data_IF_349756577044
#
_entry.id   IF_349756577044
#
_cell.length_a   1.000
_cell.length_b   1.000
_cell.length_c   1.000
_cell.angle_alpha   90.00
_cell.angle_beta   90.00
_cell.angle_gamma   90.00
#
_symmetry.space_group_name_H-M   'P 1'
#
loop_
_entity.id
_entity.type
_entity.pdbx_description
1 polymer ?
#
# COMPACT_ATOMS: atom_id res chain seq x y z
N UNK A 1 2.87 -13.89 9.66
CA UNK A 1 3.74 -14.20 9.40
C UNK A 1 4.28 -12.89 8.09
N UNK A 2 5.02 -12.26 8.31
CA UNK A 2 4.47 -10.87 7.34
C UNK A 2 5.78 -11.35 6.00
N UNK A 3 5.54 -11.25 4.90
CA UNK A 3 6.27 -11.55 3.81
C UNK A 3 6.71 -10.22 3.60
N UNK A 4 8.48 -10.82 2.94
CA UNK A 4 8.99 -9.49 2.02
C UNK A 4 8.33 -8.92 1.18
N UNK A 5 8.69 -7.28 1.71
CA UNK A 5 8.19 -6.29 0.67
C UNK A 5 8.61 -6.82 -0.76
N UNK A 6 7.36 -5.81 -1.91
CA UNK A 6 7.46 -6.43 -3.37
C UNK A 6 7.18 -4.54 -3.93
N UNK A 7 7.92 -4.77 -4.57
CA UNK A 7 7.29 -3.15 -4.99
C UNK A 7 9.07 -2.49 -6.02
N UNK A 8 9.38 -1.43 -6.31
CA UNK A 8 8.06 -0.38 -6.81
C UNK A 8 7.45 -0.84 -7.65
N UNK A 9 6.19 -0.67 -8.04
CA UNK A 9 5.50 -1.40 -9.37
C UNK A 9 4.50 0.28 -9.46
N UNK A 10 3.99 0.22 -10.65
CA UNK A 10 3.33 1.72 -11.09
C UNK A 10 2.20 1.99 -10.75
N UNK A 11 1.55 2.66 -9.95
CA UNK A 11 0.63 2.67 -9.85
C UNK A 11 -0.65 3.45 -10.42
N UNK A 12 -0.89 2.70 -11.55
CA UNK A 12 -1.77 2.84 -12.68
C UNK A 12 -2.96 1.63 -12.82
N UNK A 13 -4.01 2.05 -13.56
CA UNK A 13 -5.33 1.09 -13.48
C UNK A 13 -4.47 -0.56 -13.75
N UNK A 14 -3.68 -0.49 -15.18
CA UNK A 14 -3.21 -1.19 -15.69
C UNK A 14 -2.58 -2.59 -14.82
N UNK A 15 -1.53 -1.82 -14.41
CA UNK A 15 -0.37 -2.70 -13.97
C UNK A 15 -1.49 -3.46 -12.12
N UNK A 16 -1.90 -2.67 -11.92
CA UNK A 16 -2.68 -2.68 -10.76
C UNK A 16 -4.15 -3.93 -11.29
N UNK A 17 -5.06 -3.46 -11.85
CA UNK A 17 -6.02 -4.78 -13.03
C UNK A 17 -5.57 -5.61 -13.37
N UNK A 18 -4.19 -5.87 -13.97
CA UNK A 18 -3.57 -7.08 -13.91
C UNK A 18 -3.16 -8.47 -13.06
N UNK A 19 -3.33 -7.53 -12.29
CA UNK A 19 -2.76 -8.17 -10.99
C UNK A 19 -3.99 -9.02 -10.68
N UNK A 20 -4.03 -10.39 -10.80
CA UNK A 20 -5.11 -11.31 -10.13
C UNK A 20 -5.34 -11.54 -8.80
N UNK A 21 -4.35 -11.21 -7.67
CA UNK A 21 -4.44 -11.41 -6.48
C UNK A 21 -5.38 -11.19 -5.21
N UNK A 22 -5.96 -11.46 -4.61
CA UNK A 22 -7.02 -10.33 -3.46
C UNK A 22 -5.87 -11.01 -2.41
N UNK A 23 -4.99 -11.26 -1.74
CA UNK A 23 -3.69 -11.19 -1.28
C UNK A 23 -3.99 -10.37 -0.08
N UNK A 24 -4.17 -10.53 1.27
CA UNK A 24 -3.93 -10.06 2.82
C UNK A 24 -3.19 -9.28 2.63
N UNK A 25 -2.37 -7.67 3.25
CA UNK A 25 -1.51 -7.57 3.14
C UNK A 25 -1.62 -5.76 3.47
N UNK A 26 -0.32 -5.45 3.50
CA UNK A 26 -0.35 -3.69 3.51
C UNK A 26 0.64 -3.44 2.48
N UNK A 27 -0.37 -2.15 2.04
CA UNK A 27 0.44 -1.67 0.68
C UNK A 27 0.81 0.18 0.87
N UNK A 28 2.03 0.52 0.02
CA UNK A 28 2.60 1.24 0.50
C UNK A 28 2.17 2.42 -0.83
N UNK A 29 2.13 3.67 -0.89
CA UNK A 29 1.77 4.69 -1.95
C UNK A 29 2.63 5.53 -1.88
N UNK A 30 3.53 6.40 -3.14
CA UNK A 30 4.13 7.12 -3.14
C UNK A 30 4.99 7.24 -4.79
N UNK A 31 6.58 7.94 -4.48
CA UNK A 31 7.00 7.98 -5.58
C UNK A 31 8.47 7.51 -5.30
N UNK A 32 9.36 7.08 -6.12
CA UNK A 32 10.56 5.86 -6.39
C UNK A 32 11.51 7.71 -6.17
N UNK A 33 12.40 7.19 -5.10
CA UNK A 33 14.00 8.17 -5.06
C UNK A 33 14.62 7.54 -5.64
N UNK A 34 15.51 8.94 -5.95
CA UNK A 34 16.81 8.52 -6.67
C UNK A 34 17.75 7.23 -5.77
N UNK A 35 17.78 6.85 -4.87
CA UNK A 35 18.47 5.83 -4.47
C UNK A 35 17.69 4.37 -4.38
N UNK A 36 16.81 4.45 -5.05
CA UNK A 36 15.85 3.35 -5.48
C UNK A 36 15.00 2.88 -3.79
N UNK A 37 14.97 3.79 -3.00
CA UNK A 37 13.76 3.42 -2.11
C UNK A 37 12.23 3.80 -3.09
N UNK A 38 11.29 3.92 -1.77
CA UNK A 38 9.99 4.74 -1.91
C UNK A 38 9.71 5.81 -1.15
N UNK A 39 9.75 6.88 -1.54
CA UNK A 39 9.33 7.66 -0.89
C UNK A 39 7.47 7.27 -0.30
N UNK A 40 7.49 7.34 0.80
CA UNK A 40 5.79 6.83 1.29
C UNK A 40 5.18 7.82 1.76
N UNK A 41 3.93 8.15 0.78
CA UNK A 41 3.25 9.19 1.13
C UNK A 41 1.22 8.51 2.08
N UNK A 42 1.20 7.12 1.78
CA UNK A 42 0.18 6.72 2.50
C UNK A 42 0.77 5.26 2.38
N UNK A 43 0.57 4.83 3.64
CA UNK A 43 0.40 3.16 4.48
C UNK A 43 -1.12 3.15 5.00
N UNK A 44 -1.84 1.86 3.80
CA UNK A 44 -2.95 1.04 3.74
C UNK A 44 -2.89 -0.63 4.08
N UNK A 45 -3.90 -0.87 4.78
CA UNK A 45 -4.15 -2.19 4.92
C UNK A 45 -5.12 -2.84 3.83
N UNK A 46 -5.10 -3.94 3.55
CA UNK A 46 -6.08 -4.78 2.92
C UNK A 46 -6.50 -6.13 3.42
N UNK A 47 -7.77 -6.19 4.12
CA UNK A 47 -8.35 -7.79 4.57
C UNK A 47 -9.38 -8.04 4.39
N UNK A 48 -10.31 -7.12 2.99
CA UNK A 48 -11.80 -7.53 2.64
C UNK A 48 -11.22 -8.64 1.10
N UNK A 49 -12.06 -9.09 0.23
CA UNK A 49 -12.57 -9.85 -0.46
C UNK A 49 -11.52 -9.45 -1.32
N UNK A 50 -11.35 -8.39 -1.66
CA UNK A 50 -10.43 -7.95 -3.14
C UNK A 50 -8.92 -7.85 -3.07
N UNK A 51 -8.82 -7.93 -1.68
CA UNK A 51 -7.54 -7.29 -0.70
C UNK A 51 -6.90 -6.23 -1.45
N UNK A 52 -5.36 -6.15 -1.43
CA UNK A 52 -4.61 -5.20 -1.62
C UNK A 52 -5.14 -4.01 -3.03
N UNK A 53 -5.35 -5.27 -4.14
CA UNK A 53 -5.63 -5.35 -5.06
C UNK A 53 -6.79 -4.19 -5.37
N UNK A 54 -7.68 -4.60 -4.86
CA UNK A 54 -9.19 -3.83 -4.61
C UNK A 54 -9.36 -2.75 -3.82
N UNK A 55 -8.39 -2.35 -2.97
CA UNK A 55 -8.09 -1.11 -2.13
C UNK A 55 -7.25 0.00 -2.97
N UNK A 56 -6.02 -0.74 -4.00
CA UNK A 56 -5.45 0.33 -4.66
C UNK A 56 -6.34 1.06 -5.72
N UNK A 57 -6.96 -0.19 -6.53
CA UNK A 57 -8.45 0.36 -7.27
C UNK A 57 -9.40 1.15 -6.85
N UNK A 58 -9.82 1.04 -5.72
CA UNK A 58 -10.72 1.99 -5.32
C UNK A 58 -9.84 3.14 -5.71
N UNK A 59 -8.64 3.53 -4.21
CA UNK A 59 -8.01 4.72 -4.24
C UNK A 59 -7.82 5.65 -5.32
N UNK A 60 -7.21 4.89 -6.96
CA UNK A 60 -7.07 5.17 -7.85
C UNK A 60 -8.84 5.80 -8.57
N UNK A 61 -9.77 5.13 -8.16
CA UNK A 61 -10.76 6.09 -8.82
C UNK A 61 -11.47 7.00 -8.07
N UNK A 62 -10.59 7.04 -6.73
CA UNK A 62 -10.75 8.49 -5.73
C UNK A 62 -10.19 9.78 -5.91
N UNK A 63 -8.97 9.42 -6.40
CA UNK A 63 -8.29 10.55 -7.33
C UNK A 63 -7.66 11.67 -6.43
N UNK A 64 -7.58 11.00 -5.27
CA UNK A 64 -7.15 11.84 -4.03
C UNK A 64 -5.21 12.19 -3.77
N UNK A 65 -4.33 11.84 -4.36
CA UNK A 65 -3.21 12.13 -4.41
C UNK A 65 -2.53 12.00 -5.78
N UNK A 66 -2.27 13.23 -5.87
CA UNK A 66 -1.61 13.75 -6.73
C UNK A 66 -0.23 13.14 -7.35
N UNK A 67 0.27 12.82 -6.05
CA UNK A 67 2.00 12.92 -5.72
C UNK A 67 2.40 11.44 -5.93
N UNK A 68 1.52 10.71 -5.52
CA UNK A 68 1.54 9.02 -5.62
C UNK A 68 1.82 8.58 -7.19
N UNK A 69 2.61 7.75 -7.48
CA UNK A 69 3.31 7.36 -8.99
C UNK A 69 3.53 5.96 -8.92
N UNK A 70 3.85 5.40 -7.75
CA UNK A 70 4.51 3.65 -7.75
C UNK A 70 3.59 3.57 -6.14
N UNK A 71 3.71 2.26 -6.23
CA UNK A 71 2.76 1.41 -4.91
C UNK A 71 3.97 0.19 -5.05
N UNK A 72 4.11 -0.39 -3.59
CA UNK A 72 4.80 -1.63 -2.81
C UNK A 72 3.70 -2.70 -1.88
N UNK A 73 4.23 -3.49 -1.61
CA UNK A 73 3.38 -4.17 -0.53
C UNK A 73 4.05 -5.31 0.22
N UNK A 74 3.21 -5.94 1.52
CA UNK A 74 4.05 -7.00 2.14
C UNK A 74 2.63 -7.52 2.43
N UNK A 75 3.14 -9.08 1.95
CA UNK A 75 1.70 -9.82 2.07
C UNK A 75 1.57 -10.62 4.12
N UNK A 76 0.80 -10.79 4.44
CA UNK A 76 0.75 -10.65 5.41
C UNK A 76 -0.69 -12.66 5.67
N UNK A 77 -0.49 -13.44 6.55
CA UNK A 77 -1.45 -14.66 6.78
C UNK A 77 -2.48 -13.87 7.26
N UNK A 78 -2.58 -12.98 8.38
CA UNK A 78 -3.53 -12.87 9.17
C UNK A 78 -3.95 -11.59 8.92
N UNK A 79 -5.53 -11.49 9.37
CA UNK A 79 -5.84 -9.88 9.77
C UNK A 79 -5.55 -8.90 10.72
N UNK A 80 -5.12 -9.50 12.02
CA UNK A 80 -4.41 -8.87 12.87
C UNK A 80 -2.80 -8.96 12.64
N UNK A 81 -2.22 -9.34 11.96
CA UNK A 81 -0.55 -9.16 11.23
C UNK A 81 -0.73 -8.11 10.36
N UNK A 82 -1.70 -7.47 9.77
CA UNK A 82 -1.70 -6.81 8.71
C UNK A 82 -2.29 -5.26 9.52
N UNK A 83 -3.15 -5.48 10.45
CA UNK A 83 -3.46 -3.98 11.53
C UNK A 83 -2.02 -3.78 12.06
N UNK A 84 -1.56 -4.80 13.14
CA UNK A 84 -0.23 -4.64 13.89
C UNK A 84 0.96 -4.33 12.76
N UNK A 85 0.85 -4.29 11.87
CA UNK A 85 1.67 -3.69 10.73
C UNK A 85 2.09 -2.53 9.90
N UNK A 86 0.32 -2.22 9.73
CA UNK A 86 -0.13 -1.03 9.24
C UNK A 86 0.30 0.19 9.98
N UNK A 87 -0.51 -0.48 11.29
CA UNK A 87 0.01 0.50 12.71
C UNK A 87 1.57 0.75 12.55
N UNK A 88 2.69 -0.09 13.02
CA UNK A 88 3.59 0.46 12.84
C UNK A 88 4.40 0.42 11.96
N UNK A 89 4.29 0.77 10.44
CA UNK A 89 4.85 1.48 9.15
C UNK A 89 4.42 2.93 9.40
N UNK A 90 2.86 3.27 9.87
CA UNK A 90 2.13 4.46 9.83
C UNK A 90 3.32 5.77 10.95
N UNK A 91 3.31 4.90 12.23
CA UNK A 91 4.30 5.34 13.12
C UNK A 91 5.82 5.30 12.73
N UNK A 92 6.02 4.55 12.11
CA UNK A 92 7.71 4.61 11.50
C UNK A 92 7.99 6.04 10.83
N UNK A 93 7.01 5.81 9.58
CA UNK A 93 7.50 6.52 8.40
C UNK A 93 6.67 7.44 8.05
N UNK A 94 5.71 8.25 9.14
CA UNK A 94 4.76 8.98 9.53
C UNK A 94 4.07 9.91 7.73
N UNK A 95 3.89 9.31 6.96
CA UNK A 95 3.12 9.32 5.64
C UNK A 95 2.16 10.45 5.58
N UNK A 96 2.55 11.54 4.32
CA UNK A 96 1.57 13.08 4.79
C UNK A 96 -0.21 12.16 4.89
N UNK A 97 -0.35 11.45 3.54
CA UNK A 97 -2.13 11.04 3.50
C UNK A 97 -2.32 10.25 4.36
N UNK A 98 -1.85 9.69 5.68
CA UNK A 98 -2.19 8.89 6.40
C UNK A 98 -2.88 10.17 7.77
N UNK A 99 -4.07 9.68 8.32
CA UNK A 99 -4.38 10.60 9.37
C UNK A 99 -4.03 10.27 10.60
N UNK A 100 -3.32 11.47 11.16
CA UNK A 100 -1.90 11.19 12.17
C UNK A 100 -3.23 11.45 13.44
N UNK A 101 -3.42 9.95 14.16
CA UNK A 101 -3.98 10.05 15.53
C UNK A 101 -4.95 9.75 15.56
N UNK A 102 -5.61 8.31 14.80
CA UNK A 102 -6.78 7.74 15.38
C UNK A 102 -6.91 6.97 17.02
#
# INVERSE_FOLDING_TARGET
>A
MIGNYKGHYSYDEKTIGDWKSSTIGVYYCGYPLSNGNLYVLYVGRAVGGDGIRGRLLQHLREEIWPDVSHFGYCVCAKVGEAEDHEAAEIARLKPSYNIQGK
#
